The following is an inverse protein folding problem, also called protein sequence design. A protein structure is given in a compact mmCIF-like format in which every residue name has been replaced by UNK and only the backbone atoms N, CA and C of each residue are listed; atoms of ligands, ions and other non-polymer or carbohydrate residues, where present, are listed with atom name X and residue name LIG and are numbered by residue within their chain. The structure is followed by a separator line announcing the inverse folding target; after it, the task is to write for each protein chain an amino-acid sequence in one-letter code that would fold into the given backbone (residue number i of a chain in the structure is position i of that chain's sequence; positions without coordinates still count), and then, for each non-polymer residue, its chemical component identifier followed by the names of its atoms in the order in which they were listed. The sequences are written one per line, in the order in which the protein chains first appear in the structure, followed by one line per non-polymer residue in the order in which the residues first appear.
data_IF_711637075841
#
_entry.id   IF_711637075841
#
_cell.length_a   1.000
_cell.length_b   1.000
_cell.length_c   1.000
_cell.angle_alpha   90.00
_cell.angle_beta   90.00
_cell.angle_gamma   90.00
#
_symmetry.space_group_name_H-M   'P 1'
#
loop_
_entity.id
_entity.type
_entity.pdbx_description
1 polymer ?
#
# COMPACT_ATOMS: atom_id res chain seq x y z
N UNK A 1 50.85 3.94 -35.25
CA UNK A 1 50.17 2.23 -35.00
C UNK A 1 50.66 2.98 -33.57
N UNK A 2 49.92 3.12 -32.66
CA UNK A 2 49.74 2.32 -31.62
C UNK A 2 50.75 1.97 -30.31
N UNK A 3 50.68 3.02 -28.94
CA UNK A 3 49.63 2.56 -28.64
C UNK A 3 50.11 3.54 -27.01
N UNK A 4 48.80 4.41 -26.44
CA UNK A 4 48.87 4.93 -25.31
C UNK A 4 47.67 4.82 -24.34
N UNK A 5 47.89 3.67 -23.10
CA UNK A 5 47.04 3.19 -22.38
C UNK A 5 46.65 4.21 -21.41
N UNK A 6 45.37 4.83 -21.13
CA UNK A 6 45.20 4.98 -20.25
C UNK A 6 45.05 5.05 -19.04
N UNK A 7 45.36 5.73 -17.77
CA UNK A 7 45.28 5.40 -16.17
C UNK A 7 43.92 5.28 -15.63
N UNK A 8 43.60 4.46 -14.66
CA UNK A 8 42.81 3.68 -14.14
C UNK A 8 42.11 5.12 -13.03
N UNK A 9 41.19 5.84 -13.38
CA UNK A 9 41.17 6.85 -12.25
C UNK A 9 40.48 6.16 -11.11
N UNK A 10 41.62 6.29 -10.00
CA UNK A 10 40.42 6.22 -8.53
C UNK A 10 39.54 6.14 -7.88
N UNK A 11 38.41 4.93 -7.41
CA UNK A 11 37.15 5.22 -6.88
C UNK A 11 37.77 6.45 -5.32
N UNK A 12 37.15 7.08 -5.71
CA UNK A 12 36.56 7.75 -4.02
C UNK A 12 36.45 6.96 -3.00
N UNK A 13 36.85 6.52 -2.05
CA UNK A 13 35.86 5.53 -1.03
C UNK A 13 35.52 6.59 -0.21
N UNK A 14 33.99 6.68 -0.17
CA UNK A 14 33.68 7.43 0.64
C UNK A 14 33.37 6.75 1.91
N UNK A 15 33.72 7.01 2.96
CA UNK A 15 34.05 6.55 4.35
C UNK A 15 32.13 6.22 4.86
N UNK A 16 31.57 5.19 5.47
CA UNK A 16 30.57 4.99 6.13
C UNK A 16 30.50 6.10 7.55
N UNK A 17 29.65 6.63 7.85
CA UNK A 17 28.74 7.30 9.39
C UNK A 17 28.33 6.13 10.36
N UNK A 18 28.84 6.29 11.23
CA UNK A 18 28.22 5.14 12.43
C UNK A 18 26.85 5.16 12.69
N UNK A 19 26.46 4.33 13.06
CA UNK A 19 25.26 4.08 13.20
C UNK A 19 24.58 4.25 14.93
N UNK A 20 23.65 4.67 14.85
CA UNK A 20 23.39 5.17 16.27
C UNK A 20 21.90 4.55 16.39
N UNK A 21 21.55 3.40 16.93
CA UNK A 21 20.48 3.07 17.57
C UNK A 21 20.72 3.73 18.76
N UNK A 22 19.13 3.74 19.01
CA UNK A 22 18.58 3.40 20.65
C UNK A 22 17.10 2.89 20.50
N UNK A 23 17.42 1.69 21.27
CA UNK A 23 15.82 0.81 21.12
C UNK A 23 14.97 1.45 22.41
N UNK A 24 13.85 1.42 21.72
CA UNK A 24 12.75 2.13 22.73
C UNK A 24 11.51 1.49 21.83
N UNK A 25 10.89 0.27 22.74
CA UNK A 25 9.51 -0.33 22.11
C UNK A 25 8.63 0.92 22.37
N UNK A 26 7.90 1.29 21.00
CA UNK A 26 6.04 1.49 21.11
C UNK A 26 5.38 0.74 20.92
N UNK A 27 4.41 0.55 21.38
CA UNK A 27 2.67 0.28 20.69
C UNK A 27 2.45 0.62 20.00
N UNK A 28 1.57 -0.03 19.20
CA UNK A 28 0.53 0.88 17.49
C UNK A 28 -0.72 1.64 18.50
N UNK A 29 -0.73 2.89 18.28
CA UNK A 29 -1.55 4.16 18.58
C UNK A 29 -2.60 4.28 17.18
N UNK A 30 -4.03 4.11 17.07
CA UNK A 30 -4.93 4.28 16.15
C UNK A 30 -4.73 5.88 16.03
N UNK A 31 -5.21 6.47 15.01
CA UNK A 31 -5.53 7.46 15.16
C UNK A 31 -7.23 7.77 14.96
N UNK A 32 -8.30 7.98 15.89
CA UNK A 32 -9.27 8.84 16.16
C UNK A 32 -9.12 10.23 15.60
N UNK A 33 -9.95 10.49 14.75
CA UNK A 33 -10.19 12.05 14.49
C UNK A 33 -11.43 12.51 15.13
N UNK A 34 -10.94 13.96 15.67
CA UNK A 34 -11.89 14.46 16.58
C UNK A 34 -11.63 16.07 16.53
N UNK A 35 -12.87 16.54 15.46
CA UNK A 35 -12.52 18.05 15.37
C UNK A 35 -13.10 18.59 17.02
N UNK A 36 -12.06 19.83 16.97
CA UNK A 36 -12.64 20.31 18.08
C UNK A 36 -12.52 22.22 17.66
N UNK A 37 -13.76 22.60 17.61
CA UNK A 37 -14.42 23.99 17.27
C UNK A 37 -13.75 24.97 18.04
N UNK A 38 -13.28 26.49 17.42
CA UNK A 38 -12.77 27.23 18.47
C UNK A 38 -13.84 28.54 19.50
N UNK A 39 -13.52 28.80 20.50
CA UNK A 39 -14.19 29.74 21.12
C UNK A 39 -14.74 30.76 20.77
N UNK A 40 -15.66 31.24 20.80
CA UNK A 40 -16.20 32.43 20.05
C UNK A 40 -16.77 33.62 21.17
N UNK A 41 -16.22 34.54 21.51
CA UNK A 41 -16.86 35.67 22.71
C UNK A 41 -18.45 35.89 22.79
N UNK A 42 -19.02 35.95 23.88
CA UNK A 42 -20.24 36.50 24.28
C UNK A 42 -20.61 37.94 24.12
N UNK A 43 -21.37 38.06 23.29
CA UNK A 43 -21.95 39.66 23.21
C UNK A 43 -23.62 39.64 23.51
N UNK A 44 -24.02 40.52 24.39
CA UNK A 44 -25.51 40.31 24.70
C UNK A 44 -26.16 41.29 24.00
N UNK A 45 -27.25 40.93 22.82
CA UNK A 45 -28.75 41.42 22.98
C UNK A 45 -29.22 42.83 22.13
N UNK A 46 -30.09 42.33 21.06
CA UNK A 46 -31.03 43.57 20.77
C UNK A 46 -31.68 43.00 20.15
N UNK A 47 -33.12 43.33 20.34
CA UNK A 47 -34.69 42.62 19.48
C UNK A 47 -34.85 43.50 18.80
N UNK A 48 -35.22 42.03 18.00
CA UNK A 48 -36.64 42.06 16.91
C UNK A 48 -36.36 41.99 15.47
N UNK A 49 -36.45 40.49 15.43
CA UNK A 49 -37.32 39.88 14.18
C UNK A 49 -38.23 38.93 14.22
N UNK A 50 -39.79 39.24 14.17
CA UNK A 50 -41.34 38.46 13.73
C UNK A 50 -40.61 37.08 13.03
N UNK A 51 -41.11 35.73 14.07
CA UNK A 51 -41.33 34.72 13.19
C UNK A 51 -42.86 34.58 13.01
N UNK A 52 -42.44 34.40 11.52
CA UNK A 52 -43.81 34.32 10.14
C UNK A 52 -44.24 32.98 10.64
N UNK A 53 -45.77 32.20 10.63
CA UNK A 53 -45.74 31.09 10.80
C UNK A 53 -45.72 29.97 9.33
N UNK A 54 -45.96 29.23 9.54
CA UNK A 54 -46.44 27.70 8.23
C UNK A 54 -47.62 28.35 8.15
N UNK A 55 -47.42 28.43 7.00
CA UNK A 55 -49.30 28.34 5.86
C UNK A 55 -48.72 26.42 4.85
N UNK A 56 -49.98 25.99 4.86
CA UNK A 56 -50.09 24.97 4.48
C UNK A 56 -50.02 25.33 2.22
N UNK A 57 -49.33 24.37 1.59
CA UNK A 57 -49.09 24.88 0.68
C UNK A 57 -50.22 24.80 -0.54
N UNK A 58 -50.33 26.06 -0.70
CA UNK A 58 -51.32 26.22 -1.64
C UNK A 58 -51.01 25.35 -2.88
N UNK A 59 -52.44 24.88 -3.36
CA UNK A 59 -52.58 23.99 -4.84
C UNK A 59 -51.34 25.14 -6.16
N UNK A 60 -51.24 26.31 -5.72
CA UNK A 60 -50.18 26.90 -6.45
C UNK A 60 -48.77 26.70 -6.54
N UNK A 61 -48.18 25.97 -5.23
CA UNK A 61 -46.88 25.40 -5.40
C UNK A 61 -46.59 24.24 -6.19
N UNK A 62 -47.90 23.64 -5.76
CA UNK A 62 -48.44 21.99 -6.92
C UNK A 62 -48.07 22.38 -8.59
N UNK A 63 -49.11 23.31 -8.88
CA UNK A 63 -49.03 23.71 -10.29
C UNK A 63 -47.69 23.85 -10.83
N UNK A 64 -47.13 24.97 -10.24
CA UNK A 64 -45.85 25.31 -10.64
C UNK A 64 -44.48 23.97 -10.53
N UNK A 65 -44.49 23.28 -9.50
CA UNK A 65 -43.21 21.99 -9.42
C UNK A 65 -44.06 21.35 -10.78
N UNK A 66 -44.90 21.05 -11.10
CA UNK A 66 -45.76 20.45 -12.26
C UNK A 66 -45.07 20.46 -13.56
N UNK A 67 -45.51 22.15 -13.69
CA UNK A 67 -45.15 22.98 -14.97
C UNK A 67 -43.28 23.26 -14.94
N UNK A 68 -42.51 22.74 -13.57
CA UNK A 68 -41.11 22.33 -13.61
C UNK A 68 -40.79 21.45 -14.21
N UNK A 69 -41.49 20.80 -14.05
CA UNK A 69 -41.12 18.95 -14.18
C UNK A 69 -41.65 19.02 -15.92
N UNK A 70 -42.48 19.58 -16.35
CA UNK A 70 -42.74 19.74 -17.96
C UNK A 70 -42.25 20.15 -18.57
N UNK A 71 -41.60 21.43 -17.94
CA UNK A 71 -40.59 22.31 -18.90
C UNK A 71 -39.35 22.08 -18.58
N UNK A 72 -38.59 21.18 -17.88
CA UNK A 72 -37.31 20.94 -17.65
C UNK A 72 -36.27 21.75 -16.42
N UNK A 73 -37.26 22.91 -16.29
CA UNK A 73 -36.93 23.91 -15.12
C UNK A 73 -36.34 23.81 -14.05
N UNK A 74 -36.23 22.62 -13.76
CA UNK A 74 -35.90 22.14 -12.61
C UNK A 74 -34.73 21.29 -12.19
N UNK A 75 -33.99 20.68 -13.28
CA UNK A 75 -32.84 20.14 -13.45
C UNK A 75 -31.74 21.18 -13.30
N UNK A 76 -31.30 21.10 -12.42
CA UNK A 76 -30.28 22.46 -11.61
C UNK A 76 -29.14 21.63 -12.45
N UNK A 77 -27.71 21.83 -12.74
CA UNK A 77 -26.85 21.01 -13.71
C UNK A 77 -26.37 19.48 -12.90
N UNK A 78 -26.40 18.82 -13.80
CA UNK A 78 -26.09 17.44 -13.40
C UNK A 78 -24.91 17.18 -12.77
N UNK A 79 -25.15 16.59 -11.45
CA UNK A 79 -24.11 16.11 -10.24
C UNK A 79 -23.24 15.84 -11.08
N UNK A 80 -21.99 16.10 -11.22
CA UNK A 80 -20.88 15.28 -11.62
C UNK A 80 -20.64 14.17 -11.19
N UNK A 81 -21.55 13.41 -12.72
CA UNK A 81 -21.78 11.41 -12.45
C UNK A 81 -20.28 11.21 -12.89
N UNK A 82 -19.09 11.17 -11.99
CA UNK A 82 -18.05 10.60 -12.61
C UNK A 82 -18.24 9.30 -12.70
N UNK A 83 -18.78 8.92 -13.22
CA UNK A 83 -19.51 7.42 -13.80
C UNK A 83 -17.71 6.14 -14.37
N UNK A 84 -17.51 5.70 -14.28
CA UNK A 84 -16.70 4.64 -14.41
C UNK A 84 -16.03 4.49 -15.18
N UNK A 85 -17.53 4.90 -16.34
CA UNK A 85 -17.46 4.69 -17.48
C UNK A 85 -17.74 6.15 -18.59
N UNK A 86 -17.75 7.36 -17.86
CA UNK A 86 -17.55 8.81 -18.67
C UNK A 86 -16.17 8.87 -19.31
N UNK A 87 -16.71 8.57 -20.80
CA UNK A 87 -15.42 9.03 -21.75
C UNK A 87 -14.54 10.32 -21.63
N UNK A 88 -14.95 11.60 -20.80
CA UNK A 88 -14.14 12.70 -20.67
C UNK A 88 -13.52 12.69 -19.42
N UNK A 89 -13.44 11.98 -18.51
CA UNK A 89 -12.68 11.67 -17.37
C UNK A 89 -11.34 10.92 -17.15
N UNK A 90 -10.23 11.13 -17.29
CA UNK A 90 -9.03 10.69 -17.36
C UNK A 90 -9.19 9.48 -16.98
N UNK A 91 -9.40 8.99 -15.35
CA UNK A 91 -9.27 8.08 -14.57
C UNK A 91 -10.04 6.89 -15.22
N UNK A 92 -10.99 7.27 -15.70
CA UNK A 92 -12.05 6.04 -16.41
C UNK A 92 -11.64 5.18 -17.74
N UNK A 93 -11.94 3.95 -17.46
CA UNK A 93 -11.60 2.76 -18.27
C UNK A 93 -12.34 3.20 -19.57
N UNK A 94 -13.13 3.99 -20.05
CA UNK A 94 -13.80 4.53 -21.01
C UNK A 94 -13.00 6.04 -21.42
N UNK A 95 -12.31 6.00 -21.01
CA UNK A 95 -11.39 7.48 -21.68
C UNK A 95 -11.39 7.63 -22.94
N UNK A 96 -11.71 8.80 -23.87
CA UNK A 96 -11.62 8.92 -25.27
C UNK A 96 -10.31 10.17 -25.31
N UNK A 97 -8.94 10.20 -25.06
CA UNK A 97 -8.00 11.23 -25.28
C UNK A 97 -8.78 11.74 -26.35
N UNK A 98 -9.12 11.92 -27.38
CA UNK A 98 -9.52 12.61 -28.77
C UNK A 98 -10.54 13.62 -28.36
N UNK A 99 -11.53 12.56 -28.22
CA UNK A 99 -12.41 13.65 -27.88
C UNK A 99 -12.39 14.88 -26.52
N UNK A 100 -11.38 14.47 -25.91
CA UNK A 100 -10.76 15.36 -24.46
C UNK A 100 -10.31 16.33 -25.26
N UNK A 101 -9.18 15.96 -26.08
CA UNK A 101 -8.53 16.51 -26.24
C UNK A 101 -8.97 18.18 -27.54
N UNK A 102 -10.07 17.58 -28.44
CA UNK A 102 -10.42 18.34 -28.76
C UNK A 102 -11.50 19.21 -28.38
N UNK A 103 -12.08 18.84 -27.23
CA UNK A 103 -13.37 19.71 -26.60
C UNK A 103 -11.90 21.34 -25.50
N UNK A 104 -10.87 20.68 -25.51
CA UNK A 104 -9.85 21.04 -24.69
C UNK A 104 -9.63 22.11 -25.32
N UNK A 105 -8.90 22.20 -26.72
CA UNK A 105 -8.37 23.20 -27.54
C UNK A 105 -9.60 24.56 -28.00
N UNK A 106 -10.83 23.43 -28.00
CA UNK A 106 -11.63 24.80 -28.66
C UNK A 106 -12.66 25.18 -27.52
N UNK A 107 -12.44 25.31 -26.01
CA UNK A 107 -13.06 25.81 -25.05
C UNK A 107 -11.75 26.62 -23.77
N UNK A 108 -10.92 26.01 -23.97
CA UNK A 108 -10.06 26.78 -23.52
C UNK A 108 -9.20 27.59 -23.89
N UNK A 109 -8.60 28.42 -22.94
CA UNK A 109 -7.38 29.88 -23.53
C UNK A 109 -6.15 28.73 -23.58
N UNK A 110 -5.70 29.51 -24.17
CA UNK A 110 -3.82 29.60 -24.51
C UNK A 110 -3.14 29.24 -23.55
N UNK A 111 -3.25 30.52 -22.20
CA UNK A 111 -2.49 30.67 -20.81
C UNK A 111 -3.17 29.30 -20.20
N UNK A 112 -4.70 28.29 -19.85
CA UNK A 112 -4.98 27.54 -19.45
C UNK A 112 -4.50 26.33 -19.93
N UNK A 113 -4.46 26.08 -21.71
CA UNK A 113 -3.68 25.18 -22.01
C UNK A 113 -2.38 24.70 -22.06
N UNK A 114 -1.76 25.85 -21.59
CA UNK A 114 -0.15 25.67 -21.32
C UNK A 114 0.13 25.59 -19.71
N UNK A 115 -0.45 25.86 -18.65
CA UNK A 115 -0.97 25.54 -17.52
C UNK A 115 -1.25 24.04 -17.54
N UNK A 116 -2.10 23.63 -18.16
CA UNK A 116 -2.50 22.03 -18.04
C UNK A 116 -1.60 21.02 -18.34
N UNK A 117 -0.61 21.66 -19.75
CA UNK A 117 0.35 20.74 -20.32
C UNK A 117 1.58 20.92 -18.73
N UNK A 118 1.73 21.77 -18.39
CA UNK A 118 2.97 21.29 -17.46
C UNK A 118 2.54 20.77 -16.15
N UNK A 119 1.20 20.91 -15.90
CA UNK A 119 0.38 19.84 -14.92
C UNK A 119 0.68 18.17 -15.61
N UNK A 120 0.23 17.94 -16.39
CA UNK A 120 0.34 16.45 -16.99
C UNK A 120 2.14 16.42 -17.15
N UNK A 121 2.48 17.35 -17.29
CA UNK A 121 4.02 16.82 -17.31
C UNK A 121 4.85 16.21 -16.05
N UNK A 122 4.19 17.36 -15.17
CA UNK A 122 4.25 16.57 -13.91
C UNK A 122 3.88 15.16 -13.10
N UNK A 123 2.28 15.54 -13.96
CA UNK A 123 1.58 14.16 -13.16
C UNK A 123 2.59 12.78 -13.84
N UNK A 124 2.98 13.00 -15.15
CA UNK A 124 3.07 11.89 -15.98
C UNK A 124 4.75 11.41 -14.81
N UNK A 125 5.75 12.52 -14.73
CA UNK A 125 6.96 11.89 -13.93
C UNK A 125 6.77 11.63 -12.74
N UNK A 126 5.75 12.10 -11.60
CA UNK A 126 5.09 11.63 -10.61
C UNK A 126 4.69 10.12 -10.54
N UNK A 127 3.46 9.78 -11.35
CA UNK A 127 3.04 8.26 -11.96
C UNK A 127 4.30 7.14 -12.24
N UNK A 128 5.44 7.78 -13.52
CA UNK A 128 6.33 7.02 -13.38
C UNK A 128 7.03 7.10 -12.50
N UNK A 129 7.38 7.90 -11.81
CA UNK A 129 8.42 7.18 -10.01
C UNK A 129 7.68 6.89 -9.35
N UNK A 130 6.23 6.61 -9.21
CA UNK A 130 5.54 5.67 -8.07
C UNK A 130 5.57 4.31 -8.70
N UNK A 131 5.47 4.22 -10.49
CA UNK A 131 5.10 2.77 -11.10
C UNK A 131 6.81 2.36 -10.68
N UNK A 132 8.04 3.47 -10.84
CA UNK A 132 9.14 2.52 -10.69
C UNK A 132 9.63 2.00 -9.01
N UNK A 133 8.75 2.78 -8.09
CA UNK A 133 8.93 2.65 -6.98
C UNK A 133 8.47 1.17 -6.47
N UNK A 134 7.17 0.93 -6.80
CA UNK A 134 6.11 -0.09 -6.61
C UNK A 134 7.26 -1.46 -7.70
N UNK A 135 7.64 -1.38 -8.64
CA UNK A 135 8.35 -2.41 -9.23
C UNK A 135 9.98 -2.57 -8.47
N UNK A 136 10.12 -1.67 -8.10
CA UNK A 136 11.91 -1.74 -6.90
C UNK A 136 11.36 -2.59 -5.82
N UNK A 137 10.21 -2.27 -4.90
CA UNK A 137 9.61 -2.39 -3.69
C UNK A 137 9.07 -4.46 -3.96
N UNK A 138 7.87 -4.46 -4.86
CA UNK A 138 7.62 -5.84 -5.08
C UNK A 138 8.42 -6.69 -5.37
N UNK A 139 10.11 -6.55 -6.33
CA UNK A 139 11.16 -7.18 -6.49
C UNK A 139 11.93 -7.23 -5.98
N UNK A 140 12.23 -6.57 -4.78
CA UNK A 140 13.28 -6.29 -3.53
C UNK A 140 12.59 -7.70 -2.90
N UNK A 141 10.94 -7.63 -2.31
CA UNK A 141 10.42 -8.07 -1.02
C UNK A 141 10.42 -9.80 -2.28
N UNK A 142 9.66 -10.15 -3.63
CA UNK A 142 10.06 -11.63 -4.07
C UNK A 142 11.44 -11.88 -3.58
N UNK A 143 12.68 -11.42 -4.29
CA UNK A 143 13.87 -11.49 -4.13
C UNK A 143 14.13 -11.76 -2.32
N UNK A 144 13.84 -11.23 -1.36
CA UNK A 144 13.98 -11.50 -0.18
C UNK A 144 13.26 -12.68 0.07
N UNK A 145 12.31 -12.52 -0.37
CA UNK A 145 11.02 -14.15 0.47
C UNK A 145 11.79 -15.18 -0.30
N UNK A 146 12.52 -15.39 -1.64
CA UNK A 146 13.16 -16.34 -2.60
C UNK A 146 14.62 -16.79 -1.80
N UNK A 147 15.30 -15.50 -1.24
CA UNK A 147 15.88 -16.19 -0.43
C UNK A 147 16.10 -16.62 0.88
N UNK A 148 14.98 -16.64 1.82
CA UNK A 148 14.50 -17.13 2.87
C UNK A 148 14.01 -18.57 2.39
N UNK A 149 13.14 -18.69 1.23
CA UNK A 149 12.92 -20.16 0.44
C UNK A 149 13.98 -20.64 0.71
N UNK A 150 14.99 -20.65 -0.42
CA UNK A 150 16.51 -20.74 -0.24
C UNK A 150 16.69 -21.44 1.25
N UNK A 151 16.81 -20.28 2.26
CA UNK A 151 17.17 -20.80 3.39
C UNK A 151 16.49 -21.54 4.02
N UNK A 152 15.56 -21.63 4.11
CA UNK A 152 14.50 -22.43 4.93
C UNK A 152 14.74 -23.94 4.14
N UNK A 153 14.74 -24.28 2.78
CA UNK A 153 15.05 -25.09 2.08
C UNK A 153 16.66 -26.18 2.50
N UNK A 154 17.81 -25.21 2.39
CA UNK A 154 18.64 -25.60 3.66
C UNK A 154 18.84 -26.37 4.45
N UNK A 155 17.75 -25.65 5.20
CA UNK A 155 17.80 -25.73 6.42
C UNK A 155 16.99 -27.27 6.97
N UNK A 156 16.20 -27.23 6.10
CA UNK A 156 15.13 -28.70 6.20
C UNK A 156 15.84 -29.77 5.71
N UNK A 157 16.98 -29.76 4.75
CA UNK A 157 17.98 -30.74 4.44
C UNK A 157 18.65 -30.85 5.24
N UNK A 158 19.29 -30.42 6.31
CA UNK A 158 20.33 -30.21 7.08
C UNK A 158 19.41 -31.03 8.30
N UNK A 159 18.55 -30.51 8.71
CA UNK A 159 17.63 -31.49 9.59
C UNK A 159 16.95 -32.95 9.10
N UNK A 160 17.09 -33.00 8.13
CA UNK A 160 16.82 -34.84 7.94
C UNK A 160 17.99 -35.21 7.93
N UNK A 161 19.05 -34.83 7.58
CA UNK A 161 20.63 -35.43 7.44
C UNK A 161 20.72 -35.76 9.09
N UNK A 162 20.72 -34.52 10.39
CA UNK A 162 20.45 -34.52 11.55
C UNK A 162 19.68 -35.91 12.20
N UNK A 163 18.21 -36.53 11.86
CA UNK A 163 17.61 -37.12 12.06
C UNK A 163 18.34 -38.42 11.41
N UNK A 164 18.89 -38.79 10.13
CA UNK A 164 19.36 -40.35 9.62
C UNK A 164 20.70 -40.50 10.64
N UNK A 165 21.28 -39.59 11.28
CA UNK A 165 22.87 -39.42 12.34
C UNK A 165 22.06 -40.55 13.35
N UNK A 166 20.74 -39.32 14.25
CA UNK A 166 20.20 -39.73 15.37
C UNK A 166 19.48 -41.66 15.49
N UNK A 167 19.28 -41.67 13.83
CA UNK A 167 18.48 -43.08 14.09
C UNK A 167 19.93 -43.76 14.11
N UNK A 168 20.75 -43.33 13.30
CA UNK A 168 21.85 -44.82 13.38
C UNK A 168 22.56 -44.82 14.58
N UNK A 169 22.17 -44.00 15.06
CA UNK A 169 22.78 -43.74 17.03
C UNK A 169 21.83 -44.77 17.36
N UNK A 170 20.66 -44.52 17.45
CA UNK A 170 19.89 -45.41 18.24
C UNK A 170 19.96 -46.86 18.00
N UNK A 171 19.68 -46.73 16.72
CA UNK A 171 20.37 -47.96 16.11
C UNK A 171 21.55 -48.91 16.94
N UNK A 172 22.35 -48.61 17.23
CA UNK A 172 23.92 -48.79 17.70
C UNK A 172 23.45 -49.25 19.01
N UNK A 173 22.96 -48.25 19.56
CA UNK A 173 22.70 -48.46 21.34
C UNK A 173 21.57 -49.36 21.65
N UNK A 174 20.51 -49.79 20.14
CA UNK A 174 20.03 -51.06 20.35
C UNK A 174 20.88 -52.01 20.06
N UNK A 175 21.30 -52.06 19.42
CA UNK A 175 22.69 -53.44 19.22
C UNK A 175 23.44 -53.64 20.78
N UNK A 176 24.03 -52.78 20.87
CA UNK A 176 24.97 -52.52 22.15
C UNK A 176 24.20 -53.21 23.20
N UNK A 177 23.07 -52.82 23.77
CA UNK A 177 21.92 -52.55 24.23
C UNK A 177 21.54 -54.80 24.47
N UNK A 178 21.39 -55.00 23.12
CA UNK A 178 21.05 -56.07 23.44
C UNK A 178 22.20 -57.43 23.32
N UNK A 179 23.85 -56.98 23.22
CA UNK A 179 24.64 -57.66 23.13
C UNK A 179 24.47 -57.61 24.54
N UNK A 180 24.89 -56.88 25.33
CA UNK A 180 24.77 -56.55 26.80
C UNK A 180 23.88 -57.84 27.45
N UNK A 181 22.60 -57.83 27.33
CA UNK A 181 21.37 -58.56 27.12
C UNK A 181 21.92 -60.11 27.61
N UNK A 182 22.60 -60.23 26.37
CA UNK A 182 23.08 -61.86 26.16
C UNK A 182 24.52 -62.55 26.61
N UNK A 183 25.04 -61.63 27.65
CA UNK A 183 26.10 -62.12 28.29
C UNK A 183 25.18 -63.03 29.40
N UNK A 184 25.32 -64.08 29.63
CA UNK A 184 24.93 -64.90 30.46
C UNK A 184 25.30 -64.62 31.38
N UNK A 185 24.64 -64.17 32.45
CA UNK A 185 25.20 -64.57 34.47
C UNK A 185 25.40 -66.25 34.59
N UNK A 186 26.16 -67.02 33.68
CA UNK A 186 26.82 -68.53 34.15
C UNK A 186 26.96 -68.53 35.66
N UNK A 187 26.32 -69.05 36.19
CA UNK A 187 25.79 -68.95 37.53
C UNK A 187 26.88 -69.84 38.50
N UNK A 188 27.15 -69.72 39.69
CA UNK A 188 27.83 -70.36 40.86
C UNK A 188 26.63 -70.13 42.14
N UNK A 189 25.36 -71.20 41.73
CA UNK A 189 24.75 -71.67 42.60
C UNK A 189 25.39 -73.21 42.93
N UNK A 190 26.00 -73.58 44.09
CA UNK A 190 26.70 -75.26 44.20
C UNK A 190 26.53 -74.97 45.97
N UNK A 191 25.26 -75.86 45.81
CA UNK A 191 25.14 -76.57 47.08
C UNK A 191 26.19 -76.61 48.41
N UNK A 192 25.87 -76.32 49.33
CA UNK A 192 25.95 -77.52 50.49
C UNK A 192 24.80 -76.71 51.93
#
# INVERSE_FOLDING_TARGET
MSSSSPIPQQRAVSNPKPVSSPLASSAPVTPTQSSSHPPTASVPNLPGRRTVPSTPPSQRTRAKDLLRKHYGLGLGPPPPSGSATDPMNMDSTAFDAKSYYEQLITTSSLPTLIKRENELITEIRELDSERQSLVYNHHHELIAASDTIAAMKTRAESLDSDLDLLRAAFSEISRLAAEVSTEPTEGEGKKD
#
